data_IF_176864882263
#
_entry.id   IF_176864882263
#
_cell.length_a   1.000
_cell.length_b   1.000
_cell.length_c   1.000
_cell.angle_alpha   90.00
_cell.angle_beta   90.00
_cell.angle_gamma   90.00
#
_symmetry.space_group_name_H-M   'P 1'
#
loop_
_entity.id
_entity.type
_entity.pdbx_description
1 polymer ?
#
# COMPACT_ATOMS: atom_id res chain seq x y z
N UNK A 1 -4.79 5.22 0.02
CA UNK A 1 -3.54 4.65 -0.15
C UNK A 1 -3.20 3.53 0.44
N UNK A 2 -2.49 2.47 0.24
CA UNK A 2 -2.06 1.45 1.21
C UNK A 2 -1.17 2.30 2.22
N UNK A 3 -1.44 2.30 3.47
CA UNK A 3 -0.56 2.09 4.80
C UNK A 3 0.46 0.92 4.63
N UNK A 4 1.76 1.17 5.07
CA UNK A 4 2.56 -0.01 4.91
C UNK A 4 3.36 -0.38 5.99
N UNK A 5 2.63 0.19 7.67
CA UNK A 5 2.84 0.05 8.57
C UNK A 5 3.68 -1.29 9.28
N UNK A 6 3.50 -1.91 8.43
CA UNK A 6 4.30 -2.98 8.84
C UNK A 6 5.49 -3.79 7.18
N UNK A 7 6.35 -4.14 7.73
CA UNK A 7 7.09 -4.40 6.51
C UNK A 7 6.42 -5.54 5.66
N UNK A 8 6.19 -5.21 4.84
CA UNK A 8 5.19 -6.01 3.77
C UNK A 8 5.86 -6.76 2.39
N UNK A 9 6.44 -7.84 2.37
CA UNK A 9 6.65 -8.30 0.65
C UNK A 9 5.36 -8.01 -0.28
N UNK A 10 5.20 -7.75 -1.17
CA UNK A 10 4.85 -7.48 -1.78
C UNK A 10 4.92 -8.11 -3.55
N UNK A 11 4.38 -9.15 -3.56
CA UNK A 11 4.31 -9.98 -4.84
C UNK A 11 3.78 -9.29 -6.58
N UNK A 12 4.64 -9.12 -7.24
CA UNK A 12 4.26 -8.41 -8.27
C UNK A 12 4.47 -9.44 -9.86
N UNK A 13 3.70 -9.64 -10.54
CA UNK A 13 3.78 -10.62 -11.66
C UNK A 13 3.58 -9.62 -13.11
N UNK A 14 4.56 -9.73 -13.88
CA UNK A 14 4.88 -8.96 -14.84
C UNK A 14 4.43 -10.08 -16.36
N UNK A 15 3.54 -9.49 -16.88
CA UNK A 15 3.28 -10.76 -18.27
C UNK A 15 3.61 -9.82 -19.55
N UNK A 16 4.72 -10.25 -20.43
CA UNK A 16 4.94 -9.65 -21.91
C UNK A 16 3.92 -10.85 -22.68
N UNK A 17 3.32 -10.15 -23.77
CA UNK A 17 2.52 -10.61 -24.25
C UNK A 17 2.61 -10.19 -25.98
N UNK A 18 3.05 -10.97 -26.63
CA UNK A 18 2.63 -10.44 -28.45
C UNK A 18 1.73 -9.34 -28.66
N UNK A 19 2.26 -8.10 -29.25
CA UNK A 19 1.16 -7.13 -30.04
C UNK A 19 0.49 -8.00 -30.91
N UNK A 20 0.71 -8.94 -32.01
CA UNK A 20 0.37 -9.73 -32.78
C UNK A 20 -0.20 -11.20 -32.46
N UNK A 21 -1.48 -11.72 -32.25
CA UNK A 21 -1.74 -13.39 -31.74
C UNK A 21 -0.74 -13.96 -32.99
N UNK A 22 -0.68 -15.60 -32.30
CA UNK A 22 0.18 -16.16 -33.06
C UNK A 22 -0.57 -16.79 -33.80
N UNK A 23 0.42 -17.26 -35.06
CA UNK A 23 -0.40 -17.73 -36.05
C UNK A 23 0.35 -18.68 -36.63
N UNK A 24 -0.10 -20.04 -36.59
CA UNK A 24 0.57 -21.24 -36.68
C UNK A 24 -0.72 -22.08 -38.22
N UNK A 25 0.75 -22.78 -38.48
CA UNK A 25 0.11 -23.46 -39.92
C UNK A 25 0.75 -24.85 -39.76
N UNK A 26 0.07 -25.86 -40.13
CA UNK A 26 0.39 -27.10 -39.94
C UNK A 26 0.41 -27.81 -40.76
N UNK A 27 1.06 -28.26 -42.05
CA UNK A 27 0.73 -29.13 -42.77
C UNK A 27 0.23 -27.86 -44.07
N UNK A 28 0.96 -26.95 -44.37
CA UNK A 28 0.16 -26.11 -45.07
C UNK A 28 -1.59 -25.77 -44.97
N UNK A 29 -1.91 -25.98 -43.86
CA UNK A 29 -3.06 -25.46 -43.13
C UNK A 29 -3.19 -24.60 -42.02
N UNK A 30 -4.21 -23.29 -42.01
CA UNK A 30 -4.02 -22.82 -40.47
C UNK A 30 -4.80 -23.41 -39.63
N UNK A 31 -4.19 -23.57 -38.47
CA UNK A 31 -4.56 -23.80 -37.18
C UNK A 31 -5.58 -22.81 -36.33
N UNK A 32 -6.59 -23.11 -35.99
CA UNK A 32 -7.44 -21.77 -35.42
C UNK A 32 -8.26 -22.98 -34.48
N UNK A 33 -8.49 -22.49 -33.20
CA UNK A 33 -7.77 -21.52 -32.64
C UNK A 33 -5.98 -22.08 -32.35
N UNK A 34 -5.40 -21.36 -32.45
CA UNK A 34 -3.61 -21.96 -31.87
C UNK A 34 -4.13 -22.49 -30.51
N UNK A 35 -3.57 -23.33 -30.27
CA UNK A 35 -3.55 -24.17 -29.18
C UNK A 35 -2.64 -23.77 -28.05
N UNK A 36 -3.39 -23.15 -26.85
CA UNK A 36 -2.61 -22.38 -25.61
C UNK A 36 -1.46 -22.49 -25.10
N UNK A 37 -0.86 -24.08 -25.02
CA UNK A 37 0.51 -24.65 -24.69
C UNK A 37 1.89 -24.07 -25.75
N UNK A 38 1.03 -23.36 -26.98
CA UNK A 38 1.94 -22.99 -27.96
C UNK A 38 1.97 -21.23 -27.94
N UNK A 39 0.83 -20.44 -27.01
CA UNK A 39 1.36 -19.28 -26.71
C UNK A 39 2.03 -19.35 -25.90
N UNK A 40 3.41 -18.87 -25.83
CA UNK A 40 4.44 -18.72 -25.09
C UNK A 40 4.88 -17.84 -24.62
N UNK A 41 4.45 -17.09 -23.14
CA UNK A 41 4.06 -15.44 -22.48
C UNK A 41 4.97 -15.87 -21.45
N UNK A 42 5.62 -14.74 -21.96
CA UNK A 42 7.00 -14.28 -20.93
C UNK A 42 6.38 -13.92 -19.88
N UNK A 43 6.37 -14.37 -18.65
CA UNK A 43 5.94 -13.88 -16.90
C UNK A 43 7.43 -13.49 -16.09
N UNK A 44 7.14 -12.71 -15.34
CA UNK A 44 8.19 -12.45 -14.24
C UNK A 44 7.84 -12.23 -12.69
N UNK A 45 8.15 -12.61 -12.04
CA UNK A 45 7.77 -12.61 -10.50
C UNK A 45 9.11 -11.42 -9.97
N UNK A 46 8.25 -10.53 -9.40
CA UNK A 46 9.11 -9.49 -8.85
C UNK A 46 8.89 -9.20 -7.45
N UNK A 47 9.86 -9.82 -6.35
CA UNK A 47 8.89 -9.40 -4.46
C UNK A 47 9.71 -8.23 -4.28
N UNK A 48 8.72 -6.92 -4.38
CA UNK A 48 8.88 -5.54 -3.38
C UNK A 48 8.78 -5.63 -2.55
N UNK A 49 9.74 -5.34 -1.27
CA UNK A 49 10.04 -5.15 0.44
C UNK A 49 9.91 -3.49 0.53
N UNK A 50 8.36 -3.62 1.37
CA UNK A 50 8.61 -2.18 1.65
C UNK A 50 8.99 -2.02 2.97
N UNK A 51 9.47 -0.46 3.31
CA UNK A 51 9.76 -0.65 4.71
C UNK A 51 9.55 0.73 5.05
N UNK A 52 8.73 0.13 6.58
CA UNK A 52 8.49 1.06 7.02
C UNK A 52 9.44 1.67 7.51
N UNK A 53 8.91 3.11 8.18
CA UNK A 53 10.61 4.01 8.57
C UNK A 53 10.31 4.59 10.13
N UNK A 54 9.07 5.43 9.95
CA UNK A 54 8.53 5.75 11.07
C UNK A 54 6.94 7.41 10.66
N UNK A 55 5.80 7.40 10.65
CA UNK A 55 5.64 8.30 10.65
C UNK A 55 5.16 9.46 11.23
N UNK A 56 4.84 10.64 11.31
CA UNK A 56 4.56 12.00 12.36
C UNK A 56 3.30 11.33 13.46
N UNK A 57 3.20 11.73 14.46
CA UNK A 57 2.20 11.55 15.29
C UNK A 57 0.90 12.65 14.70
N UNK A 58 0.00 12.05 15.24
CA UNK A 58 -1.19 13.03 14.78
C UNK A 58 -2.35 13.29 15.89
N UNK A 59 -2.51 15.04 15.89
CA UNK A 59 -3.83 15.15 16.69
C UNK A 59 -4.90 15.00 16.36
N UNK A 60 -5.67 13.85 17.60
CA UNK A 60 -6.95 13.86 17.15
C UNK A 60 -7.99 14.92 16.99
N UNK A 61 -7.60 15.63 17.47
CA UNK A 61 -8.36 17.31 17.46
C UNK A 61 -6.78 18.49 16.86
N UNK A 62 -7.19 19.05 15.48
CA UNK A 62 -6.08 19.75 15.03
C UNK A 62 -6.22 21.16 15.50
N UNK A 63 -7.89 21.86 15.92
CA UNK A 63 -8.05 23.31 16.60
C UNK A 63 -8.59 23.28 17.89
N UNK A 64 -8.25 22.89 18.78
CA UNK A 64 -9.35 23.09 20.37
C UNK A 64 -9.69 24.28 20.99
N UNK A 65 -10.69 25.14 21.10
CA UNK A 65 -11.05 26.21 21.80
C UNK A 65 -11.15 25.77 23.15
N UNK A 66 -10.41 26.51 24.41
CA UNK A 66 -10.97 26.35 26.01
C UNK A 66 -11.00 27.50 25.98
N UNK A 67 -12.04 27.83 27.13
CA UNK A 67 -12.83 28.85 28.29
C UNK A 67 -12.41 28.68 29.39
N UNK A 68 -12.01 29.85 29.87
CA UNK A 68 -11.81 29.81 30.97
C UNK A 68 -12.28 31.38 32.06
N UNK A 69 -12.74 31.77 33.05
CA UNK A 69 -13.11 32.72 33.40
C UNK A 69 -11.66 33.73 34.12
N UNK A 70 -11.71 35.02 34.04
CA UNK A 70 -11.02 35.82 34.79
C UNK A 70 -10.75 35.67 36.44
N UNK A 71 -9.69 36.03 36.77
CA UNK A 71 -9.31 36.19 37.90
C UNK A 71 -8.97 34.44 38.48
N UNK A 72 -9.48 33.09 38.17
CA UNK A 72 -9.31 31.89 38.52
C UNK A 72 -7.96 31.66 38.64
N UNK A 73 -8.03 30.73 39.75
CA UNK A 73 -6.46 30.40 40.83
C UNK A 73 -5.74 29.90 39.33
N UNK A 74 -4.04 30.01 39.67
CA UNK A 74 -2.97 29.25 39.10
C UNK A 74 -3.16 28.18 39.35
N UNK A 75 -3.14 27.23 38.01
CA UNK A 75 -2.46 25.57 38.38
C UNK A 75 -3.85 24.54 37.85
N UNK A 76 -4.73 25.51 36.75
CA UNK A 76 -5.91 24.51 35.82
C UNK A 76 -5.73 24.02 34.92
N UNK A 77 -5.53 22.99 34.52
CA UNK A 77 -5.41 21.96 33.63
C UNK A 77 -6.00 22.72 32.46
N UNK A 78 -5.74 23.10 30.88
CA UNK A 78 -6.73 23.70 30.62
C UNK A 78 -7.24 23.04 29.35
N UNK A 79 -6.46 21.59 28.58
CA UNK A 79 -6.62 20.99 28.16
C UNK A 79 -5.80 19.88 28.03
N UNK A 80 -5.84 18.32 27.62
CA UNK A 80 -5.16 17.81 27.39
C UNK A 80 -5.40 16.63 26.09
N UNK A 81 -4.38 17.23 25.36
CA UNK A 81 -4.17 16.90 23.92
C UNK A 81 -4.18 14.79 23.59
N UNK A 82 -5.15 14.74 22.88
CA UNK A 82 -4.58 12.89 22.40
C UNK A 82 -4.21 13.16 21.25
N UNK A 83 -2.97 12.28 21.28
CA UNK A 83 -2.21 12.26 20.00
C UNK A 83 -1.90 10.90 20.01
N UNK A 84 -1.98 10.44 18.56
CA UNK A 84 -1.98 9.27 17.80
C UNK A 84 -1.13 8.95 17.01
N UNK A 85 -0.10 7.91 17.42
CA UNK A 85 0.74 7.65 16.77
C UNK A 85 1.25 6.45 15.82
N UNK A 86 0.94 6.04 14.63
CA UNK A 86 0.48 4.82 13.88
C UNK A 86 1.72 3.53 13.78
N UNK A 87 3.16 3.88 13.97
CA UNK A 87 4.10 3.19 14.62
C UNK A 87 3.98 2.56 16.00
N UNK A 88 3.66 3.50 16.52
CA UNK A 88 3.96 3.50 17.91
C UNK A 88 3.28 1.91 18.82
N UNK A 89 2.61 1.53 18.13
CA UNK A 89 2.35 -0.04 18.34
C UNK A 89 2.96 -1.41 18.30
N UNK A 90 3.49 -1.51 19.60
CA UNK A 90 4.46 -3.10 19.19
C UNK A 90 4.11 -3.87 18.97
N UNK A 91 2.90 -4.17 18.22
CA UNK A 91 2.71 -5.61 17.79
C UNK A 91 2.36 -5.15 15.87
N UNK A 92 2.57 -4.06 15.78
CA UNK A 92 3.38 -3.73 14.28
C UNK A 92 4.72 -3.51 13.85
N UNK A 93 5.80 -3.86 15.10
CA UNK A 93 6.93 -4.17 14.94
C UNK A 93 7.80 -5.53 14.46
#
# INVERSE_FOLDING_TARGET
GKDYERTTLAELEIGLENEEPLFLCIDGKPVNPVPEALKNYSTAKIAVKVIDVNDPPVFQNKIKKVYRFEEEEPGDVLYTPTVTDEDSDPGKL
#
